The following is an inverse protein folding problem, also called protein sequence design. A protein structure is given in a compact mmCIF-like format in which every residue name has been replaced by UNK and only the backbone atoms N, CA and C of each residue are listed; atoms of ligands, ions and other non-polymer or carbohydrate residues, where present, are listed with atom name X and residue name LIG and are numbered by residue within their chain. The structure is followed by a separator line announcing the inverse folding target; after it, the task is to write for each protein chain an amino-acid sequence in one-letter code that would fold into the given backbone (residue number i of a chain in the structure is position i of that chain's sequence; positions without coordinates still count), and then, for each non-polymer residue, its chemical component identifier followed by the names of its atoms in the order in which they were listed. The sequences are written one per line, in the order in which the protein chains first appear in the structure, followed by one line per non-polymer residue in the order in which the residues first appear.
data_IF_591181434615
#
_entry.id   IF_591181434615
#
_cell.length_a   1.000
_cell.length_b   1.000
_cell.length_c   1.000
_cell.angle_alpha   90.00
_cell.angle_beta   90.00
_cell.angle_gamma   90.00
#
_symmetry.space_group_name_H-M   'P 1'
#
loop_
_entity.id
_entity.type
_entity.pdbx_description
1 polymer ?
#
# COMPACT_ATOMS: atom_id res chain seq x y z
N UNK A 1 -24.82 11.78 19.50
CA UNK A 1 -23.52 12.64 19.71
C UNK A 1 -22.24 11.49 19.77
N UNK A 2 -21.72 11.12 19.26
CA UNK A 2 -20.43 9.90 19.26
C UNK A 2 -19.28 10.35 19.29
N UNK A 3 -18.89 11.26 20.59
CA UNK A 3 -17.65 11.97 20.88
C UNK A 3 -16.47 11.44 20.64
N UNK A 4 -15.41 10.82 20.60
CA UNK A 4 -14.25 10.01 20.17
C UNK A 4 -13.50 10.03 21.99
N UNK A 5 -13.15 11.71 21.60
CA UNK A 5 -12.31 11.15 23.46
C UNK A 5 -12.88 11.76 24.49
N UNK A 6 -12.06 12.23 25.16
CA UNK A 6 -12.60 12.50 26.97
C UNK A 6 -12.39 14.24 26.79
N UNK A 7 -11.39 14.57 25.85
CA UNK A 7 -11.26 16.07 25.32
C UNK A 7 -12.29 16.64 24.61
N UNK A 8 -12.53 15.53 23.67
CA UNK A 8 -13.96 16.26 22.96
C UNK A 8 -15.06 16.38 23.19
N UNK A 9 -15.45 15.59 24.29
CA UNK A 9 -16.26 15.56 25.53
C UNK A 9 -16.36 17.08 26.76
N UNK A 10 -15.23 17.14 27.06
CA UNK A 10 -15.30 18.12 28.08
C UNK A 10 -15.24 19.73 27.09
N UNK A 11 -14.96 19.65 26.08
CA UNK A 11 -14.78 20.35 24.92
C UNK A 11 -16.17 21.22 24.35
N UNK A 12 -17.29 19.79 24.43
CA UNK A 12 -18.55 19.79 23.86
C UNK A 12 -19.36 20.55 24.79
N UNK A 13 -18.85 20.33 26.40
CA UNK A 13 -19.92 20.59 26.89
C UNK A 13 -19.20 22.21 27.36
N UNK A 14 -18.12 22.41 27.61
CA UNK A 14 -18.03 23.86 27.63
C UNK A 14 -18.14 24.74 26.95
N UNK A 15 -18.59 24.21 25.73
CA UNK A 15 -19.34 25.07 24.15
C UNK A 15 -20.96 25.27 24.56
N UNK A 16 -21.83 24.23 25.24
CA UNK A 16 -22.91 23.95 25.67
C UNK A 16 -23.28 25.00 26.75
N UNK A 17 -22.13 24.93 27.80
CA UNK A 17 -22.45 25.91 28.41
C UNK A 17 -22.41 27.34 28.71
N UNK A 18 -21.66 27.63 27.34
CA UNK A 18 -21.44 29.30 27.10
C UNK A 18 -22.79 29.30 25.74
N UNK A 19 -23.36 28.87 25.36
CA UNK A 19 -24.51 28.56 24.54
C UNK A 19 -24.19 28.56 23.52
N UNK A 20 -23.03 28.31 22.99
CA UNK A 20 -22.17 28.51 21.61
C UNK A 20 -22.54 27.36 20.73
N UNK A 21 -23.39 27.35 19.97
CA UNK A 21 -23.77 26.28 18.78
C UNK A 21 -22.64 25.85 18.25
N UNK A 22 -22.70 24.49 18.02
CA UNK A 22 -21.63 23.79 16.84
C UNK A 22 -22.19 22.50 16.35
N UNK A 23 -21.24 22.05 15.35
CA UNK A 23 -21.32 20.66 14.70
C UNK A 23 -20.08 20.18 14.76
N UNK A 24 -20.58 19.00 14.97
CA UNK A 24 -19.24 17.60 15.29
C UNK A 24 -19.00 17.22 13.86
N UNK A 25 -18.00 17.23 13.09
CA UNK A 25 -17.57 16.49 12.02
C UNK A 25 -18.62 16.48 11.19
N UNK A 26 -18.60 17.61 11.05
CA UNK A 26 -20.47 17.54 10.07
C UNK A 26 -19.62 17.40 7.83
N UNK A 27 -18.62 17.74 8.13
CA UNK A 27 -17.97 17.52 6.49
C UNK A 27 -16.57 16.66 6.57
N UNK A 28 -16.14 16.05 5.09
CA UNK A 28 -15.19 15.96 5.29
C UNK A 28 -14.31 16.59 4.18
N UNK A 29 -13.18 16.70 4.10
CA UNK A 29 -12.82 18.14 3.39
C UNK A 29 -11.52 17.03 2.73
N UNK A 30 -11.60 17.06 1.56
CA UNK A 30 -11.02 16.45 0.46
C UNK A 30 -9.43 16.84 0.76
N UNK A 31 -8.25 16.33 0.10
CA UNK A 31 -6.95 16.81 0.06
C UNK A 31 -5.79 15.78 -0.25
N UNK A 32 -5.15 16.06 -1.16
CA UNK A 32 -3.85 15.44 -1.29
C UNK A 32 -2.82 15.74 -0.78
N UNK A 33 -2.16 14.69 -0.86
CA UNK A 33 -0.76 14.75 -0.20
C UNK A 33 0.62 14.07 -1.91
N UNK A 34 1.59 15.10 -1.73
CA UNK A 34 2.34 14.18 -3.17
C UNK A 34 3.32 13.67 -2.10
N UNK A 35 3.71 12.66 -2.43
CA UNK A 35 4.63 11.20 -1.99
C UNK A 35 6.00 10.84 -3.10
N UNK A 36 6.85 10.51 -2.41
CA UNK A 36 7.57 10.14 -3.36
C UNK A 36 7.74 8.17 -2.83
N UNK A 37 7.55 7.51 -3.65
CA UNK A 37 7.75 6.43 -3.71
C UNK A 37 9.66 5.60 -3.76
N UNK A 38 10.20 5.19 -3.21
CA UNK A 38 11.39 4.88 -3.23
C UNK A 38 11.52 3.40 -3.28
N UNK A 39 11.26 2.55 -4.84
CA UNK A 39 11.66 0.98 -4.80
C UNK A 39 12.80 0.46 -4.14
N UNK A 40 12.54 -0.56 -3.55
CA UNK A 40 13.64 -1.38 -2.61
C UNK A 40 14.70 -2.02 -3.32
N UNK A 41 14.26 -2.92 -4.41
CA UNK A 41 15.39 -3.44 -5.80
C UNK A 41 14.59 -2.74 -7.07
N UNK A 42 15.67 -2.39 -8.12
CA UNK A 42 15.69 -2.46 -9.28
C UNK A 42 16.54 -3.15 -10.30
N UNK A 43 16.12 -4.09 -10.65
CA UNK A 43 16.90 -5.03 -11.82
C UNK A 43 16.45 -5.33 -13.15
N UNK A 44 17.46 -5.68 -14.34
CA UNK A 44 17.34 -5.34 -15.38
C UNK A 44 16.43 -7.05 -15.92
N UNK A 45 15.72 -6.74 -16.55
CA UNK A 45 14.68 -7.52 -17.10
C UNK A 45 15.39 -8.49 -18.10
N UNK A 46 16.72 -7.90 -18.74
CA UNK A 46 17.20 -9.63 -19.37
C UNK A 46 18.59 -9.85 -19.09
N UNK A 47 18.46 -10.27 -17.51
CA UNK A 47 18.87 -10.85 -16.45
C UNK A 47 20.61 -9.96 -16.55
N UNK A 48 20.99 -8.96 -17.22
CA UNK A 48 22.37 -8.46 -17.65
C UNK A 48 22.88 -8.54 -16.23
N UNK A 49 24.34 -8.49 -16.15
CA UNK A 49 25.52 -8.31 -14.33
C UNK A 49 25.15 -7.40 -13.78
N UNK A 50 25.17 -5.96 -14.93
CA UNK A 50 24.91 -4.63 -14.65
C UNK A 50 23.70 -4.08 -14.88
N UNK A 51 23.04 -3.08 -14.28
CA UNK A 51 21.93 -2.07 -13.99
C UNK A 51 22.22 -0.89 -14.60
N UNK A 52 21.37 -0.59 -15.75
CA UNK A 52 21.93 1.01 -15.86
C UNK A 52 21.14 1.81 -15.22
N UNK A 53 22.46 3.11 -14.78
CA UNK A 53 21.85 3.96 -14.00
C UNK A 53 20.43 4.31 -13.99
N UNK A 54 20.10 4.70 -12.66
CA UNK A 54 18.45 5.08 -12.72
C UNK A 54 18.64 6.65 -11.87
N UNK A 55 17.83 7.66 -13.29
CA UNK A 55 18.12 8.77 -12.32
C UNK A 55 16.74 8.99 -12.66
N UNK A 56 15.92 9.27 -13.97
CA UNK A 56 14.50 9.62 -13.45
C UNK A 56 12.85 8.02 -13.57
N UNK A 57 12.40 8.38 -13.65
CA UNK A 57 11.16 7.54 -13.69
C UNK A 57 10.95 6.86 -14.69
N UNK A 58 11.53 7.44 -15.77
CA UNK A 58 11.50 6.86 -17.68
C UNK A 58 12.59 5.99 -17.21
N UNK A 59 13.62 5.77 -16.97
CA UNK A 59 14.79 5.00 -16.46
C UNK A 59 14.72 3.39 -16.24
N UNK A 60 13.06 3.69 -15.64
CA UNK A 60 12.48 2.25 -15.27
C UNK A 60 11.78 1.79 -16.03
N UNK A 61 11.25 1.93 -17.09
CA UNK A 61 10.70 1.20 -18.41
C UNK A 61 11.00 0.12 -18.75
N UNK A 62 12.11 -0.45 -18.73
CA UNK A 62 12.96 -1.75 -19.12
C UNK A 62 13.62 -2.39 -17.84
N UNK A 63 13.13 -1.89 -16.66
CA UNK A 63 13.11 -2.41 -15.18
C UNK A 63 12.42 -3.34 -14.68
N UNK A 64 12.68 -4.18 -14.01
CA UNK A 64 12.02 -4.56 -12.90
C UNK A 64 11.67 -4.23 -11.41
N UNK A 65 10.69 -3.81 -10.93
CA UNK A 65 11.00 -3.02 -9.80
C UNK A 65 10.56 -4.79 -8.65
N UNK A 66 11.57 -4.30 -7.36
CA UNK A 66 10.74 -5.77 -6.66
C UNK A 66 10.80 -5.29 -5.17
N UNK A 67 9.82 -5.43 -4.68
CA UNK A 67 9.19 -5.15 -2.85
C UNK A 67 9.49 -6.67 -2.66
N UNK A 68 10.13 -6.36 -1.45
CA UNK A 68 10.59 -7.38 -0.49
C UNK A 68 9.50 -6.85 0.67
N UNK A 69 8.59 -7.45 1.03
CA UNK A 69 7.34 -7.23 2.12
C UNK A 69 7.37 -8.81 3.26
N UNK A 70 7.39 -8.23 4.47
CA UNK A 70 7.02 -9.06 5.59
C UNK A 70 5.68 -9.23 6.02
N UNK A 71 5.30 -7.95 5.57
CA UNK A 71 3.69 -7.28 6.13
C UNK A 71 3.19 -6.12 4.79
N UNK A 72 2.12 -6.35 4.38
CA UNK A 72 1.30 -5.55 3.55
C UNK A 72 0.22 -5.12 4.02
N UNK A 73 -0.01 -3.73 4.63
CA UNK A 73 -0.90 -3.41 5.50
C UNK A 73 -1.66 -2.40 4.85
N UNK A 74 -2.89 -2.14 5.62
CA UNK A 74 -3.56 -1.06 4.48
C UNK A 74 -3.03 -0.23 4.14
N UNK A 75 -2.02 0.64 4.52
CA UNK A 75 -1.12 2.08 3.92
C UNK A 75 -0.70 1.90 2.86
N UNK A 76 0.40 0.14 3.01
CA UNK A 76 0.97 0.29 2.32
C UNK A 76 0.18 -0.29 0.49
N UNK A 77 -1.05 -0.95 1.24
CA UNK A 77 -2.11 -1.36 0.04
C UNK A 77 -2.35 0.12 -1.01
N UNK A 78 -3.32 1.10 0.15
CA UNK A 78 -3.32 2.09 -0.45
C UNK A 78 -2.04 3.07 -1.49
N UNK A 79 -1.17 2.71 -0.97
CA UNK A 79 0.16 3.68 -1.59
C UNK A 79 0.52 2.72 -2.85
N UNK A 80 0.75 1.70 -2.71
CA UNK A 80 0.71 0.73 -4.16
C UNK A 80 -0.29 0.53 -5.10
N UNK A 81 -1.51 0.86 -4.32
CA UNK A 81 -2.70 1.37 -5.51
C UNK A 81 -2.29 2.60 -5.93
N UNK A 82 -2.56 3.26 -5.50
CA UNK A 82 -1.79 4.56 -6.25
C UNK A 82 -0.69 4.67 -7.18
N UNK A 83 0.54 3.98 -6.61
CA UNK A 83 1.10 4.41 -7.74
C UNK A 83 0.73 3.10 -8.68
N UNK A 84 0.41 2.45 -8.51
CA UNK A 84 -0.11 1.18 -9.71
C UNK A 84 -1.22 2.72 -11.00
N UNK A 85 -1.64 3.33 -10.35
CA UNK A 85 -2.88 3.86 -10.71
C UNK A 85 -2.15 4.96 -11.76
N UNK A 86 -0.55 5.66 -11.35
CA UNK A 86 -0.73 7.23 -11.77
C UNK A 86 0.90 6.83 -13.28
N UNK A 87 1.55 5.38 -11.97
CA UNK A 87 2.50 4.86 -13.16
C UNK A 87 2.08 3.15 -13.47
N UNK A 88 0.92 3.55 -14.53
CA UNK A 88 0.50 1.78 -14.90
C UNK A 88 1.98 1.06 -15.64
N UNK A 89 2.76 2.12 -16.32
CA UNK A 89 3.96 0.78 -16.85
C UNK A 89 5.05 0.44 -16.10
N UNK A 90 4.55 0.55 -14.78
CA UNK A 90 5.65 -0.17 -14.05
C UNK A 90 5.73 -1.44 -13.83
N UNK A 91 6.88 -2.33 -13.89
CA UNK A 91 6.29 -3.71 -13.93
C UNK A 91 6.99 -3.73 -12.21
N UNK A 92 5.91 -3.83 -11.33
CA UNK A 92 6.36 -4.03 -10.23
C UNK A 92 5.68 -5.54 -9.34
N UNK A 93 6.83 -5.89 -8.38
CA UNK A 93 6.51 -7.04 -8.39
C UNK A 93 6.73 -7.40 -6.36
N UNK A 94 5.94 -8.39 -6.13
CA UNK A 94 6.23 -8.43 -4.34
C UNK A 94 6.86 -10.19 -4.39
N UNK A 95 7.90 -9.63 -3.33
CA UNK A 95 8.36 -10.62 -2.79
C UNK A 95 7.69 -11.29 -1.15
N UNK A 96 7.09 -11.74 -0.85
CA UNK A 96 6.60 -11.78 0.74
C UNK A 96 7.13 -13.25 1.17
N UNK A 97 7.15 -13.04 2.44
CA UNK A 97 7.54 -14.22 3.10
C UNK A 97 6.75 -15.32 3.53
N UNK A 98 5.70 -14.55 3.73
CA UNK A 98 4.31 -15.94 3.89
C UNK A 98 3.28 -14.65 2.95
N UNK A 99 2.32 -15.89 2.82
CA UNK A 99 1.15 -15.29 2.31
C UNK A 99 -0.17 -15.19 3.27
N UNK A 100 -0.15 -14.01 3.74
CA UNK A 100 -0.87 -14.20 4.96
C UNK A 100 -1.97 -13.30 4.53
N UNK A 101 -3.11 -13.50 5.12
CA UNK A 101 -4.59 -13.33 4.86
C UNK A 101 -4.58 -11.56 5.06
N UNK A 102 -4.75 -10.46 4.73
CA UNK A 102 -5.09 -9.43 4.84
C UNK A 102 -6.52 -8.95 5.91
N UNK A 103 -7.44 -9.61 5.40
CA UNK A 103 -8.52 -9.67 6.87
C UNK A 103 -8.09 -10.62 7.99
N UNK A 104 -7.92 -9.74 8.67
CA UNK A 104 -7.90 -10.15 10.44
C UNK A 104 -8.99 -10.28 10.95
N UNK A 105 -9.94 -11.37 10.82
CA UNK A 105 -11.18 -11.04 11.46
C UNK A 105 -11.04 -12.50 12.68
N UNK A 106 -12.07 -12.45 13.67
CA UNK A 106 -11.68 -12.90 14.37
C UNK A 106 -12.26 -14.46 14.24
N UNK A 107 -12.58 -14.63 13.22
CA UNK A 107 -12.82 -15.93 12.62
C UNK A 107 -12.07 -16.61 11.82
N UNK A 108 -10.77 -17.43 12.54
CA UNK A 108 -9.65 -17.95 11.64
C UNK A 108 -10.37 -18.78 10.91
N UNK A 109 -10.98 -19.72 10.66
CA UNK A 109 -11.76 -20.02 9.21
C UNK A 109 -12.37 -19.21 8.48
N UNK A 110 -11.82 -18.71 7.12
CA UNK A 110 -12.13 -17.95 6.09
C UNK A 110 -11.43 -18.83 5.13
N UNK A 111 -12.85 -19.22 4.91
CA UNK A 111 -12.87 -20.04 3.26
C UNK A 111 -13.02 -18.61 2.97
N UNK A 112 -12.47 -18.11 1.80
CA UNK A 112 -12.08 -16.97 1.00
C UNK A 112 -11.99 -15.72 1.13
N UNK A 113 -10.91 -15.33 2.08
CA UNK A 113 -10.15 -14.57 2.69
C UNK A 113 -9.45 -13.65 1.62
N UNK A 114 -9.45 -13.21 1.31
CA UNK A 114 -8.02 -12.66 0.46
C UNK A 114 -6.85 -12.48 1.48
N UNK A 115 -6.20 -13.39 0.20
CA UNK A 115 -4.32 -13.07 0.46
C UNK A 115 -3.32 -12.26 -0.32
N UNK A 116 -2.35 -11.39 0.26
CA UNK A 116 -1.97 -10.95 -0.04
C UNK A 116 -1.91 -11.23 -1.79
N UNK A 117 -1.53 -12.96 -2.22
CA UNK A 117 -1.22 -13.23 -3.76
C UNK A 117 -2.86 -12.66 -4.62
N UNK A 118 -3.31 -13.31 -3.73
CA UNK A 118 -5.03 -12.47 -4.09
C UNK A 118 -5.05 -11.49 -4.65
N UNK A 119 -4.69 -10.26 -3.60
CA UNK A 119 -4.46 -8.87 -3.55
C UNK A 119 -3.64 -8.49 -4.82
N UNK A 120 -2.30 -9.16 -4.94
CA UNK A 120 -1.57 -8.67 -6.30
C UNK A 120 -2.44 -8.98 -7.43
N UNK A 121 -2.39 -10.05 -7.52
CA UNK A 121 -3.90 -10.81 -8.37
C UNK A 121 -5.03 -9.71 -8.83
N UNK A 122 -5.63 -9.19 -7.88
CA UNK A 122 -6.57 -7.84 -8.08
C UNK A 122 -6.12 -6.85 -8.95
N UNK A 123 -5.12 -6.48 -8.18
CA UNK A 123 -4.77 -5.51 -8.92
C UNK A 123 -3.45 -4.95 -9.58
N UNK A 124 -3.18 -6.04 -9.99
CA UNK A 124 -2.21 -6.42 -11.30
C UNK A 124 -0.53 -6.29 -11.05
N UNK A 125 -0.33 -6.74 -9.84
CA UNK A 125 1.19 -7.09 -9.46
C UNK A 125 1.15 -8.48 -9.49
N UNK A 126 2.98 -8.40 -10.10
CA UNK A 126 3.46 -9.58 -9.88
C UNK A 126 3.86 -9.97 -8.71
N UNK A 127 3.94 -11.56 -8.09
CA UNK A 127 4.59 -11.84 -6.69
C UNK A 127 5.43 -13.19 -6.84
N UNK A 128 5.87 -13.48 -5.69
CA UNK A 128 6.11 -14.69 -5.34
C UNK A 128 6.20 -15.08 -4.05
N UNK A 129 5.75 -15.89 -3.46
CA UNK A 129 6.05 -16.31 -1.61
C UNK A 129 7.41 -17.24 -1.18
N UNK A 130 7.96 -16.58 -0.69
CA UNK A 130 9.73 -16.73 -0.35
C UNK A 130 10.94 -16.20 -0.83
N UNK A 131 11.85 -16.53 0.13
CA UNK A 131 13.06 -15.30 -0.99
C UNK A 131 13.70 -15.55 -1.88
N UNK A 132 13.21 -16.86 -2.73
CA UNK A 132 13.49 -16.78 -3.65
C UNK A 132 12.56 -17.12 -5.19
N UNK A 133 12.64 -15.84 -5.53
CA UNK A 133 11.93 -16.02 -6.70
C UNK A 133 12.34 -16.88 -8.06
N UNK A 134 11.61 -17.54 -9.11
CA UNK A 134 11.84 -18.10 -9.56
C UNK A 134 12.93 -17.59 -11.00
N UNK A 135 13.60 -17.80 -11.48
CA UNK A 135 14.85 -17.45 -12.75
C UNK A 135 14.37 -16.74 -13.42
N UNK A 136 13.51 -17.34 -14.09
CA UNK A 136 12.51 -16.44 -15.17
C UNK A 136 12.46 -15.29 -15.17
N UNK A 137 12.11 -14.61 -13.86
CA UNK A 137 11.92 -13.24 -13.63
C UNK A 137 13.32 -12.56 -14.07
N UNK A 138 14.63 -13.28 -14.25
CA UNK A 138 15.67 -12.35 -14.15
C UNK A 138 16.49 -13.04 -15.53
N UNK A 139 15.36 -13.24 -16.58
CA UNK A 139 16.22 -13.77 -17.94
C UNK A 139 15.87 -13.09 -19.10
#
# INVERSE_FOLDING_TARGET
LNLKSKLEKTFAAWMKNLKIAFLYEPVKIPYTLRKNYTPDWVISKKGKRKVDEVLTVADLSDKIIIETKGVLDAGQREKFKAIKEQHPDLDIRFVFSRDNYITKKKNKKREGGMRYSDWCEKYGFGYHIGAEPPRKWFN
#
